data_IF_943976349147
#
_entry.id   IF_943976349147
#
_cell.length_a   1.000
_cell.length_b   1.000
_cell.length_c   1.000
_cell.angle_alpha   90.00
_cell.angle_beta   90.00
_cell.angle_gamma   90.00
#
_symmetry.space_group_name_H-M   'P 1'
#
loop_
_entity.id
_entity.type
_entity.pdbx_description
1 polymer ?
#
# COMPACT_ATOMS: atom_id res chain seq x y z
N UNK A 1 -14.28 11.89 22.27
CA UNK A 1 -14.42 11.70 21.62
C UNK A 1 -15.87 11.35 22.42
N UNK A 2 -15.60 10.22 23.34
CA UNK A 2 -16.94 8.99 24.01
C UNK A 2 -17.95 10.02 24.67
N UNK A 3 -17.79 11.37 25.45
CA UNK A 3 -18.63 12.25 25.47
C UNK A 3 -19.79 12.82 25.04
N UNK A 4 -19.40 12.69 23.16
CA UNK A 4 -19.88 12.74 22.20
C UNK A 4 -20.76 12.08 21.31
N UNK A 5 -20.40 10.72 21.50
CA UNK A 5 -21.25 9.44 21.07
C UNK A 5 -21.83 8.68 21.96
N UNK A 6 -22.91 7.39 22.33
CA UNK A 6 -22.97 6.42 22.67
C UNK A 6 -21.99 5.34 22.61
N UNK A 7 -21.71 5.01 21.97
CA UNK A 7 -21.02 3.91 21.00
C UNK A 7 -19.46 4.61 20.14
N UNK A 8 -18.17 4.55 20.67
CA UNK A 8 -17.02 4.78 19.60
C UNK A 8 -16.79 3.43 19.23
N UNK A 9 -16.36 3.01 17.93
CA UNK A 9 -16.08 1.96 17.15
C UNK A 9 -14.78 2.54 16.28
N UNK A 10 -13.81 1.70 16.96
CA UNK A 10 -12.18 1.83 16.42
C UNK A 10 -12.11 0.60 15.27
N UNK A 11 -11.61 1.44 14.04
CA UNK A 11 -11.27 0.28 12.77
C UNK A 11 -9.91 1.00 12.34
N UNK A 12 -8.74 0.41 12.26
CA UNK A 12 -7.59 0.77 11.70
C UNK A 12 -7.45 0.92 10.43
N UNK A 13 -7.44 2.38 10.56
CA UNK A 13 -7.24 3.07 8.87
C UNK A 13 -5.94 2.08 8.18
N UNK A 14 -5.16 1.53 8.57
CA UNK A 14 -4.05 0.65 7.77
C UNK A 14 -4.71 -0.92 7.55
N UNK A 15 -4.27 -1.83 6.68
CA UNK A 15 -4.09 -3.29 6.39
C UNK A 15 -2.75 -3.21 6.96
N UNK A 16 -2.18 -4.40 7.09
CA UNK A 16 -1.01 -5.25 7.28
C UNK A 16 -1.05 -6.41 6.85
N UNK A 17 0.02 -7.38 6.53
CA UNK A 17 0.11 -8.77 6.15
C UNK A 17 -0.53 -9.01 7.26
N UNK A 18 -1.02 -10.57 7.01
CA UNK A 18 -1.48 -11.47 8.20
C UNK A 18 -0.69 -12.35 8.47
N UNK A 19 -0.52 -12.20 9.44
CA UNK A 19 0.49 -12.87 10.25
C UNK A 19 0.06 -14.20 11.53
N UNK A 20 0.79 -14.92 11.42
CA UNK A 20 0.75 -16.28 12.14
C UNK A 20 0.75 -15.45 14.21
N UNK A 21 -0.02 -15.73 14.88
CA UNK A 21 -0.42 -15.07 16.30
C UNK A 21 0.75 -15.79 17.00
N UNK A 22 1.23 -17.02 16.32
CA UNK A 22 2.58 -17.67 17.57
C UNK A 22 3.96 -17.24 16.85
N UNK A 23 3.99 -16.41 15.97
CA UNK A 23 5.47 -15.92 15.20
C UNK A 23 5.67 -14.60 16.11
N UNK A 24 6.07 -15.06 17.13
CA UNK A 24 6.38 -13.97 18.59
C UNK A 24 6.82 -13.00 18.18
N UNK A 25 8.08 -13.26 16.76
CA UNK A 25 8.90 -11.84 15.86
C UNK A 25 8.08 -11.08 14.88
N UNK A 26 7.85 -11.77 14.75
CA UNK A 26 6.55 -10.70 13.84
C UNK A 26 5.32 -10.04 14.37
N UNK A 27 4.80 -10.63 15.41
CA UNK A 27 3.36 -9.78 16.34
C UNK A 27 4.36 -8.92 17.16
N UNK A 28 5.91 -8.69 17.75
CA UNK A 28 6.68 -8.29 18.35
C UNK A 28 6.38 -6.38 17.15
N UNK A 29 7.01 -6.46 15.98
CA UNK A 29 7.62 -6.17 15.30
C UNK A 29 5.80 -5.36 14.27
N UNK A 30 4.57 -5.75 15.23
CA UNK A 30 3.36 -4.89 14.73
C UNK A 30 2.41 -4.43 16.14
N UNK A 31 3.16 -4.59 17.17
CA UNK A 31 3.23 -4.63 18.31
C UNK A 31 2.48 -2.95 18.84
N UNK A 32 3.50 -2.32 18.36
CA UNK A 32 3.34 -0.30 18.23
C UNK A 32 1.71 -0.29 17.38
N UNK A 33 1.21 -1.24 17.24
CA UNK A 33 -0.44 -0.60 16.25
C UNK A 33 -1.16 -1.03 17.35
N UNK A 34 -1.01 -1.89 17.84
CA UNK A 34 -2.34 -2.46 18.87
C UNK A 34 -2.15 -1.85 20.59
N UNK A 35 -0.82 -0.55 20.49
CA UNK A 35 -0.58 -0.25 21.95
C UNK A 35 -1.23 1.44 21.74
N UNK A 36 -2.31 1.92 20.72
CA UNK A 36 -2.97 2.84 20.64
C UNK A 36 -3.81 3.06 21.52
N UNK A 37 -4.15 4.73 21.67
CA UNK A 37 -4.97 4.74 22.26
C UNK A 37 -6.29 5.13 22.26
N UNK A 38 -6.64 4.47 20.47
CA UNK A 38 -7.88 4.73 20.35
C UNK A 38 -8.36 3.03 20.35
N UNK A 39 -7.26 1.63 20.68
CA UNK A 39 -7.82 0.46 21.19
C UNK A 39 -8.43 0.29 22.54
N UNK A 40 -7.38 1.28 23.28
CA UNK A 40 -7.95 1.40 24.87
C UNK A 40 -9.36 2.21 25.17
N UNK A 41 -9.57 3.29 24.26
CA UNK A 41 -10.90 4.03 24.70
C UNK A 41 -12.10 3.92 24.18
N UNK A 42 -11.75 2.96 22.74
CA UNK A 42 -13.45 2.17 21.75
C UNK A 42 -13.76 1.50 22.62
N UNK A 43 -15.54 1.27 22.47
CA UNK A 43 -16.22 0.35 23.35
C UNK A 43 -16.21 -1.06 22.40
N UNK A 44 -16.07 -0.35 20.78
CA UNK A 44 -15.57 -1.99 19.60
C UNK A 44 -14.75 -1.54 19.18
N UNK A 45 -13.64 -2.75 18.79
CA UNK A 45 -12.69 -2.54 18.03
C UNK A 45 -12.46 -3.56 16.77
N UNK A 46 -12.61 -3.36 15.68
CA UNK A 46 -12.76 -4.24 14.31
C UNK A 46 -11.30 -4.56 13.48
N UNK A 47 -10.85 -5.29 13.63
CA UNK A 47 -9.30 -5.77 12.84
C UNK A 47 -10.05 -6.86 11.89
N UNK A 48 -8.84 -6.27 10.62
CA UNK A 48 -8.66 -7.00 9.60
C UNK A 48 -9.35 -8.47 9.33
N UNK A 49 -8.69 -9.15 10.87
CA UNK A 49 -9.24 -10.70 10.59
C UNK A 49 -8.56 -11.65 12.29
N UNK A 50 -9.31 -12.57 12.28
CA UNK A 50 -9.41 -13.48 13.35
C UNK A 50 -7.32 -13.39 13.60
N UNK A 51 -6.87 -13.64 13.10
CA UNK A 51 -5.69 -13.63 13.58
C UNK A 51 -4.59 -12.28 14.38
N UNK A 52 -5.39 -11.55 13.70
CA UNK A 52 -5.45 -10.04 13.57
C UNK A 52 -5.97 -9.74 15.26
N UNK A 53 -7.06 -10.35 15.55
CA UNK A 53 -7.65 -10.37 16.90
C UNK A 53 -7.07 -11.18 17.91
N UNK A 54 -6.75 -12.03 17.89
CA UNK A 54 -5.52 -12.98 18.45
C UNK A 54 -4.74 -11.95 19.23
N UNK A 55 -4.03 -11.62 18.07
CA UNK A 55 -2.58 -10.61 18.51
C UNK A 55 -3.28 -9.75 19.20
N UNK A 56 -4.09 -8.84 18.98
CA UNK A 56 -4.58 -8.00 19.62
C UNK A 56 -5.05 -7.60 21.46
N UNK A 57 -5.84 -9.11 21.08
CA UNK A 57 -6.25 -9.88 22.71
C UNK A 57 -4.99 -10.08 23.96
N UNK A 58 -4.21 -10.87 23.13
CA UNK A 58 -2.79 -11.45 23.72
C UNK A 58 -2.12 -10.37 24.26
N UNK A 59 -1.83 -9.32 23.02
CA UNK A 59 -0.93 -8.05 23.58
C UNK A 59 -1.79 -6.97 24.89
N UNK A 60 -2.68 -7.14 25.12
CA UNK A 60 -3.79 -6.16 25.33
C UNK A 60 -3.63 -7.41 27.03
N UNK A 61 -3.88 -8.71 26.87
CA UNK A 61 -4.04 -9.17 27.82
C UNK A 61 -2.95 -9.44 28.73
N UNK A 62 -1.47 -9.37 27.69
CA UNK A 62 -0.05 -9.51 28.56
C UNK A 62 0.34 -7.92 29.27
N UNK A 63 -0.75 -7.17 28.45
CA UNK A 63 -0.48 -5.38 29.52
C UNK A 63 -1.14 -5.41 30.98
N UNK A 64 -2.43 -5.84 30.43
CA UNK A 64 -3.08 -5.87 31.61
C UNK A 64 -3.76 -6.86 32.67
N UNK A 65 -3.72 -7.57 32.22
CA UNK A 65 -3.24 -9.10 33.24
C UNK A 65 -4.70 -9.91 32.57
N UNK A 66 -4.14 -11.74 32.78
CA UNK A 66 -5.35 -12.73 32.38
C UNK A 66 -6.97 -12.56 32.65
N UNK A 67 -6.83 -11.55 33.67
CA UNK A 67 -8.21 -11.40 34.41
C UNK A 67 -9.03 -10.36 33.26
N UNK A 68 -8.45 -9.71 32.52
CA UNK A 68 -8.90 -8.94 31.73
C UNK A 68 -9.21 -9.24 29.81
N UNK A 69 -8.53 -10.78 30.11
CA UNK A 69 -8.85 -11.40 28.56
C UNK A 69 -10.64 -11.68 27.99
N UNK A 70 -11.19 -11.59 28.84
CA UNK A 70 -12.80 -11.83 28.17
C UNK A 70 -13.05 -10.30 28.35
N UNK A 71 -12.65 -9.49 28.33
CA UNK A 71 -13.34 -8.28 28.08
C UNK A 71 -12.57 -7.76 26.45
N UNK A 72 -11.25 -8.27 26.61
CA UNK A 72 -10.61 -7.92 25.45
C UNK A 72 -11.17 -9.03 24.30
N UNK A 73 -11.21 -10.25 24.17
CA UNK A 73 -12.07 -10.79 23.49
C UNK A 73 -13.30 -10.43 22.95
N UNK A 74 -14.35 -9.94 23.93
CA UNK A 74 -15.20 -9.29 23.61
C UNK A 74 -15.57 -8.29 23.11
N UNK A 75 -14.30 -7.40 23.31
CA UNK A 75 -14.52 -5.96 22.52
C UNK A 75 -13.72 -5.62 20.99
N UNK A 76 -12.72 -6.86 20.91
CA UNK A 76 -12.19 -6.91 19.65
C UNK A 76 -13.05 -7.72 18.40
N UNK A 77 -12.90 -7.80 17.55
CA UNK A 77 -13.92 -8.37 16.73
C UNK A 77 -13.02 -8.46 15.14
N UNK A 78 -12.65 -9.59 14.59
CA UNK A 78 -11.69 -10.06 13.65
C UNK A 78 -12.26 -10.17 12.27
N UNK A 79 -13.12 -9.34 11.98
CA UNK A 79 -14.47 -9.63 11.02
C UNK A 79 -13.94 -8.83 9.73
N UNK A 80 -12.57 -8.05 9.53
CA UNK A 80 -12.50 -7.72 8.10
C UNK A 80 -12.04 -6.41 8.02
N UNK A 81 -11.91 -5.85 7.41
CA UNK A 81 -11.80 -4.26 7.12
C UNK A 81 -11.67 -3.65 5.87
N UNK A 82 -12.95 -2.28 6.10
CA UNK A 82 -13.51 -1.60 4.66
C UNK A 82 -12.98 -1.53 3.29
N UNK A 83 -11.85 -1.30 3.87
CA UNK A 83 -10.44 -1.12 2.46
C UNK A 83 -10.39 -2.39 1.63
N UNK A 84 -10.56 -3.34 2.45
CA UNK A 84 -10.27 -5.01 1.70
C UNK A 84 -12.11 -5.11 0.70
N UNK A 85 -12.80 -4.62 1.50
CA UNK A 85 -14.03 -4.95 0.79
C UNK A 85 -14.65 -4.05 -0.58
N UNK A 86 -13.93 -2.56 0.14
CA UNK A 86 -13.93 -1.71 -0.99
C UNK A 86 -13.08 -2.40 -2.38
N UNK A 87 -11.80 -2.92 -2.29
CA UNK A 87 -10.99 -3.35 -3.24
C UNK A 87 -11.38 -4.56 -3.92
N UNK A 88 -12.05 -5.71 -2.99
CA UNK A 88 -12.55 -6.37 -3.79
C UNK A 88 -14.15 -6.33 -4.60
N UNK A 89 -14.39 -5.04 -4.65
CA UNK A 89 -15.92 -4.43 -5.07
C UNK A 89 -15.03 -3.26 -6.31
N UNK A 90 -13.81 -3.31 -6.43
CA UNK A 90 -14.06 -1.85 -7.41
C UNK A 90 -14.09 -3.14 -8.83
N UNK A 91 -14.71 -1.70 -10.01
CA UNK A 91 -14.72 -1.98 -11.40
C UNK A 91 -13.39 -0.87 -12.11
N UNK A 92 -12.93 -1.52 -13.19
CA UNK A 92 -12.58 -0.57 -13.87
C UNK A 92 -13.81 0.90 -14.61
N UNK A 93 -14.73 0.58 -14.85
CA UNK A 93 -15.77 1.54 -15.22
C UNK A 93 -15.74 2.36 -14.39
N UNK A 94 -15.91 2.08 -12.98
CA UNK A 94 -16.38 3.40 -11.99
C UNK A 94 -15.44 4.46 -11.94
N UNK A 95 -13.92 4.39 -12.79
CA UNK A 95 -12.79 5.13 -12.87
C UNK A 95 -12.60 6.36 -13.77
N UNK A 96 -12.69 7.49 -13.73
CA UNK A 96 -12.27 8.18 -15.26
C UNK A 96 -10.57 8.63 -15.08
N UNK A 97 -10.62 7.81 -16.56
CA UNK A 97 -9.29 7.61 -16.62
C UNK A 97 -8.67 9.17 -17.83
N UNK A 98 -8.20 9.93 -16.84
CA UNK A 98 -6.92 10.86 -18.02
C UNK A 98 -7.29 10.94 -19.60
N UNK A 99 -7.91 11.44 -20.48
CA UNK A 99 -7.78 10.99 -21.72
C UNK A 99 -6.14 10.43 -22.25
N UNK A 100 -5.03 11.74 -21.55
CA UNK A 100 -3.69 11.28 -22.04
C UNK A 100 -3.53 10.28 -21.55
N UNK A 101 -4.08 9.72 -20.61
CA UNK A 101 -3.78 8.31 -19.77
C UNK A 101 -4.25 7.53 -20.61
N UNK A 102 -5.68 7.64 -20.93
CA UNK A 102 -6.47 6.18 -21.87
C UNK A 102 -5.31 6.15 -23.30
N UNK A 103 -4.68 7.06 -23.74
CA UNK A 103 -3.95 7.26 -24.89
C UNK A 103 -2.66 6.03 -25.40
N UNK A 104 -2.22 6.49 -23.41
CA UNK A 104 -0.89 5.40 -23.59
C UNK A 104 -1.43 3.96 -23.29
N UNK A 105 -2.43 3.82 -23.00
CA UNK A 105 -3.21 2.50 -22.46
C UNK A 105 -3.79 1.98 -24.05
N UNK A 106 -3.32 2.57 -24.83
CA UNK A 106 -4.13 2.03 -26.21
C UNK A 106 -2.95 1.56 -27.06
N UNK A 107 -3.07 0.04 -27.81
CA UNK A 107 -1.71 0.07 -29.05
C UNK A 107 -2.19 0.94 -30.32
N UNK A 108 -1.45 1.36 -31.01
CA UNK A 108 -1.38 1.71 -32.92
C UNK A 108 -2.74 0.90 -33.10
N UNK A 109 -3.13 -0.35 -33.08
CA UNK A 109 -4.12 -1.49 -33.46
C UNK A 109 -5.41 -1.24 -32.77
N UNK A 110 -5.65 -0.54 -31.85
CA UNK A 110 -6.66 -0.44 -30.74
C UNK A 110 -6.84 -0.95 -29.71
N UNK A 111 -5.71 -2.16 -29.80
CA UNK A 111 -6.21 -2.84 -28.30
C UNK A 111 -5.38 -2.43 -27.64
N UNK A 112 -5.72 -2.90 -26.34
CA UNK A 112 -4.84 -2.49 -24.80
C UNK A 112 -4.02 -3.01 -24.67
N UNK A 113 -2.86 -2.17 -24.20
CA UNK A 113 -1.65 -2.80 -23.13
C UNK A 113 -2.25 -3.57 -21.81
N UNK A 114 -1.34 -4.12 -21.73
CA UNK A 114 -1.32 -4.54 -20.09
C UNK A 114 -0.85 -3.41 -19.35
N UNK A 115 -1.39 -2.53 -18.08
CA UNK A 115 -1.13 -1.93 -16.87
C UNK A 115 -0.60 -2.54 -16.16
N UNK A 116 1.00 -1.84 -15.72
CA UNK A 116 1.57 -2.68 -14.71
C UNK A 116 1.65 -0.99 -13.49
N UNK A 117 0.96 -1.57 -12.16
CA UNK A 117 1.01 -1.04 -11.24
C UNK A 117 2.80 -0.70 -10.83
N UNK A 118 3.39 0.15 -10.89
CA UNK A 118 5.07 0.39 -10.61
C UNK A 118 4.87 0.98 -8.99
N UNK A 119 5.28 0.73 -7.71
CA UNK A 119 4.86 1.12 -6.38
C UNK A 119 6.56 1.25 -5.95
N UNK A 120 6.66 2.83 -5.88
CA UNK A 120 8.14 2.68 -5.22
C UNK A 120 8.16 3.37 -3.40
N UNK A 121 8.04 2.85 -2.28
CA UNK A 121 7.81 3.41 -1.40
C UNK A 121 8.92 3.73 -0.60
N UNK A 122 8.69 4.87 0.48
CA UNK A 122 9.37 5.51 1.47
C UNK A 122 10.62 4.59 2.25
N UNK A 123 9.83 3.71 2.90
CA UNK A 123 10.97 2.73 3.49
C UNK A 123 12.45 2.27 2.40
N UNK A 124 11.78 1.71 1.60
CA UNK A 124 12.66 1.16 0.23
C UNK A 124 13.61 2.15 0.14
N UNK A 125 13.79 3.16 -0.11
CA UNK A 125 14.10 4.49 -0.69
C UNK A 125 15.03 5.16 0.41
N UNK A 126 14.66 5.31 1.94
CA UNK A 126 15.19 5.17 3.06
C UNK A 126 16.23 3.73 3.23
N UNK A 127 16.35 2.98 2.72
CA UNK A 127 17.14 1.91 3.08
C UNK A 127 18.27 1.41 2.01
N UNK A 128 17.33 2.48 0.94
CA UNK A 128 18.49 1.55 -0.15
C UNK A 128 19.29 3.02 -0.71
N UNK A 129 18.84 4.12 -0.34
CA UNK A 129 19.51 5.50 -0.74
C UNK A 129 20.03 5.27 -2.21
N UNK A 130 21.08 5.62 -3.10
CA UNK A 130 21.27 5.60 -3.73
C UNK A 130 21.08 4.00 -5.27
N UNK A 131 21.03 3.08 -4.15
CA UNK A 131 20.66 1.92 -5.00
C UNK A 131 18.99 1.94 -5.43
N UNK A 132 18.31 3.00 -4.62
CA UNK A 132 16.86 3.07 -4.82
C UNK A 132 16.78 3.73 -6.68
N UNK A 133 17.78 4.56 -6.25
CA UNK A 133 17.87 5.46 -7.46
C UNK A 133 18.16 4.52 -8.95
N UNK A 134 18.91 3.80 -9.04
CA UNK A 134 19.91 2.75 -9.90
C UNK A 134 18.29 1.85 -10.08
N UNK A 135 18.03 1.21 -8.74
CA UNK A 135 16.15 0.71 -9.27
C UNK A 135 15.55 0.80 -9.76
N UNK A 136 14.89 2.48 -9.72
CA UNK A 136 14.21 3.29 -10.45
C UNK A 136 14.74 3.18 -11.99
N UNK A 137 15.95 3.58 -12.48
CA UNK A 137 16.38 3.29 -14.17
C UNK A 137 16.36 2.21 -14.25
N UNK A 138 16.77 1.45 -13.43
CA UNK A 138 16.96 -0.34 -14.69
C UNK A 138 15.45 -0.28 -14.62
N UNK A 139 13.95 -0.29 -13.76
CA UNK A 139 12.83 -0.51 -14.05
C UNK A 139 12.55 0.08 -15.48
N UNK A 140 12.72 1.69 -14.96
CA UNK A 140 12.46 2.79 -16.35
C UNK A 140 12.83 1.99 -18.00
N UNK A 141 13.92 1.46 -18.01
CA UNK A 141 14.73 1.64 -18.63
C UNK A 141 14.44 -0.05 -19.36
N UNK A 142 14.07 -1.13 -18.70
CA UNK A 142 13.88 -2.48 -18.82
C UNK A 142 12.21 -1.82 -19.63
N UNK A 143 11.39 -1.67 -18.59
CA UNK A 143 9.68 -1.23 -18.83
C UNK A 143 9.97 -0.88 -20.46
N UNK A 144 10.60 0.82 -21.15
CA UNK A 144 10.73 1.01 -22.14
C UNK A 144 11.19 0.63 -22.89
N UNK A 145 11.61 -0.99 -23.10
CA UNK A 145 11.85 -1.58 -24.04
C UNK A 145 10.42 -2.63 -24.41
N UNK A 146 9.52 -2.84 -23.32
CA UNK A 146 7.91 -3.10 -23.93
C UNK A 146 6.51 -2.03 -23.71
N UNK A 147 7.55 -0.80 -24.26
CA UNK A 147 6.14 0.02 -23.89
C UNK A 147 5.28 -0.21 -25.14
N UNK A 148 5.36 -1.09 -25.94
CA UNK A 148 4.28 -1.50 -27.01
C UNK A 148 3.14 -2.69 -26.54
N UNK A 149 4.03 -3.07 -25.60
CA UNK A 149 3.16 -4.24 -24.71
C UNK A 149 2.30 -3.48 -23.69
N UNK A 150 3.06 -3.31 -22.66
CA UNK A 150 2.80 -2.82 -21.10
C UNK A 150 2.73 -1.20 -21.07
N UNK A 151 1.98 -0.71 -20.70
CA UNK A 151 1.88 0.64 -19.90
C UNK A 151 2.30 0.57 -18.14
N UNK A 152 3.71 1.18 -18.11
CA UNK A 152 3.75 1.22 -16.60
C UNK A 152 2.92 2.56 -16.00
N UNK A 153 2.63 2.05 -14.59
CA UNK A 153 1.65 2.60 -13.95
C UNK A 153 2.76 3.57 -13.28
N UNK A 154 3.93 4.49 -12.96
CA UNK A 154 4.14 4.81 -11.84
C UNK A 154 3.77 5.32 -10.90
N UNK A 155 3.67 4.66 -9.65
CA UNK A 155 2.84 5.17 -8.42
C UNK A 155 3.64 5.25 -7.45
N UNK A 156 4.29 6.88 -6.96
CA UNK A 156 5.27 6.92 -5.81
C UNK A 156 4.30 6.77 -4.62
N UNK A 157 4.96 6.69 -3.36
CA UNK A 157 4.16 6.40 -2.26
C UNK A 157 4.02 8.23 -2.01
N UNK A 158 2.63 8.62 -1.44
CA UNK A 158 2.48 10.22 -1.25
C UNK A 158 3.79 10.87 -0.83
N UNK A 159 4.23 10.30 0.32
CA UNK A 159 5.25 11.07 0.65
C UNK A 159 6.55 11.25 0.37
N UNK A 160 7.05 10.43 -0.49
CA UNK A 160 8.11 10.26 -1.45
C UNK A 160 8.90 11.77 -1.73
N UNK A 161 8.45 12.53 -2.32
CA UNK A 161 8.88 13.67 -2.28
C UNK A 161 9.30 14.74 -0.64
N UNK A 162 8.40 14.57 0.15
CA UNK A 162 8.51 15.22 1.24
C UNK A 162 9.95 14.47 2.18
N UNK A 163 10.23 12.63 2.30
CA UNK A 163 10.66 11.78 2.37
C UNK A 163 12.34 12.50 1.50
N UNK A 164 12.49 12.33 0.36
CA UNK A 164 13.76 12.67 -0.25
C UNK A 164 14.24 13.86 -0.08
N UNK A 165 13.29 14.72 0.43
CA UNK A 165 13.96 16.39 0.55
C UNK A 165 14.53 16.69 2.03
N UNK A 166 13.57 15.93 2.69
CA UNK A 166 14.13 15.79 4.37
C UNK A 166 15.08 14.92 4.65
N UNK A 167 15.44 13.37 4.72
CA UNK A 167 15.91 12.41 4.91
C UNK A 167 16.97 12.38 3.56
N UNK A 168 16.72 12.31 2.47
CA UNK A 168 17.86 12.30 1.34
C UNK A 168 18.27 13.35 0.31
N UNK A 169 18.60 14.53 0.85
CA UNK A 169 18.30 15.72 -0.06
C UNK A 169 19.29 15.54 -1.32
N UNK A 170 20.53 14.81 -0.87
CA UNK A 170 21.33 14.57 -1.92
C UNK A 170 20.90 13.78 -3.09
N UNK A 171 19.85 13.13 -3.40
CA UNK A 171 19.08 12.25 -4.29
C UNK A 171 17.81 13.42 -4.71
N UNK A 172 17.46 14.32 -4.33
CA UNK A 172 16.43 14.91 -4.75
C UNK A 172 16.83 15.31 -6.12
N UNK A 173 17.61 16.26 -6.92
CA UNK A 173 18.03 16.58 -7.81
C UNK A 173 17.64 15.35 -8.88
N UNK A 174 18.48 14.16 -8.74
CA UNK A 174 18.39 13.04 -9.72
C UNK A 174 16.57 12.48 -9.66
N UNK A 175 16.15 12.38 -8.52
CA UNK A 175 14.54 12.30 -8.52
C UNK A 175 13.57 12.88 -9.02
N UNK A 176 14.03 14.20 -8.82
CA UNK A 176 13.06 15.17 -9.53
C UNK A 176 13.24 14.75 -11.17
N UNK A 177 14.67 15.02 -11.56
CA UNK A 177 14.68 15.22 -12.91
C UNK A 177 14.10 13.79 -13.96
N UNK A 178 14.60 12.49 -13.20
CA UNK A 178 13.84 11.33 -13.50
C UNK A 178 12.57 11.35 -13.74
N UNK A 179 11.26 12.02 -12.51
CA UNK A 179 10.36 12.22 -12.81
C UNK A 179 9.77 12.88 -13.62
N UNK A 180 10.52 14.09 -14.08
CA UNK A 180 10.08 15.20 -15.03
C UNK A 180 10.34 14.19 -16.41
N UNK A 181 11.48 13.96 -17.16
CA UNK A 181 12.37 12.79 -17.96
C UNK A 181 11.42 11.66 -18.45
N UNK A 182 10.52 10.89 -17.28
CA UNK A 182 9.32 10.01 -17.38
C UNK A 182 8.15 10.82 -17.73
N UNK A 183 7.54 11.49 -17.07
CA UNK A 183 6.41 12.68 -17.79
C UNK A 183 6.23 13.07 -19.16
N UNK A 184 7.41 13.54 -19.52
CA UNK A 184 7.78 14.33 -21.08
C UNK A 184 7.78 13.13 -22.00
N UNK A 185 8.23 11.44 -21.30
CA UNK A 185 9.22 11.06 -22.38
C UNK A 185 7.87 10.03 -22.96
N UNK A 186 6.29 10.36 -22.76
CA UNK A 186 4.91 9.91 -23.00
C UNK A 186 5.04 8.05 -23.09
N UNK A 187 5.67 7.15 -22.65
CA UNK A 187 5.53 5.81 -22.55
C UNK A 187 5.07 5.53 -21.42
N UNK A 188 4.62 5.84 -20.47
CA UNK A 188 4.07 5.43 -19.24
C UNK A 188 3.00 6.48 -18.41
N UNK A 189 2.41 6.03 -17.77
CA UNK A 189 1.55 6.93 -16.39
C UNK A 189 2.28 7.61 -15.46
N UNK A 190 2.65 8.80 -14.86
CA UNK A 190 3.39 9.03 -13.42
C UNK A 190 1.94 9.58 -12.29
N UNK A 191 0.99 8.35 -11.74
CA UNK A 191 0.56 8.95 -11.36
C UNK A 191 0.90 9.77 -9.18
N UNK A 192 0.65 10.54 -9.28
CA UNK A 192 0.41 11.43 -8.16
C UNK A 192 -0.52 11.99 -7.25
N UNK A 193 -1.67 11.25 -8.14
CA UNK A 193 -3.19 11.46 -7.71
C UNK A 193 -3.25 11.01 -6.19
N UNK A 194 -4.28 11.47 -5.10
CA UNK A 194 -4.71 10.89 -4.36
C UNK A 194 -5.64 9.60 -4.48
N UNK A 195 -6.03 9.34 -6.10
CA UNK A 195 -7.20 7.98 -6.09
C UNK A 195 -6.09 6.66 -6.09
N UNK A 196 -6.07 6.15 -4.97
CA UNK A 196 -5.15 4.48 -5.10
C UNK A 196 -6.33 3.84 -6.09
N UNK A 197 -7.56 3.51 -5.73
CA UNK A 197 -8.30 3.13 -6.20
C UNK A 197 -8.35 2.76 -7.61
N UNK A 198 -8.31 3.74 -8.17
CA UNK A 198 -8.49 4.23 -9.70
C UNK A 198 -7.03 2.75 -9.88
N UNK A 199 -5.81 3.77 -9.61
CA UNK A 199 -4.17 2.45 -9.68
C UNK A 199 -4.87 1.06 -9.65
N UNK A 200 -5.11 0.56 -8.70
CA UNK A 200 -6.18 -0.82 -8.26
C UNK A 200 -6.81 -0.98 -9.35
N UNK A 201 -7.98 -0.65 -9.33
CA UNK A 201 -8.72 -0.90 -10.47
C UNK A 201 -8.27 -1.08 -11.91
N UNK A 202 -7.48 -0.11 -12.59
CA UNK A 202 -7.44 0.34 -13.99
C UNK A 202 -5.92 -0.63 -14.27
N UNK A 203 -5.28 -1.60 -12.89
CA UNK A 203 -4.07 -2.01 -13.72
C UNK A 203 -4.19 -3.42 -13.23
N UNK A 204 -3.30 -4.27 -14.43
CA UNK A 204 -3.77 -5.74 -14.95
C UNK A 204 -2.76 -6.69 -13.78
N UNK A 205 -1.65 -5.98 -12.85
CA UNK A 205 -0.59 -6.64 -12.16
C UNK A 205 0.05 -5.52 -11.46
N UNK A 206 1.05 -5.68 -10.15
CA UNK A 206 1.84 -5.14 -9.52
C UNK A 206 3.15 -5.77 -9.54
N UNK A 207 3.94 -4.23 -9.77
CA UNK A 207 5.41 -4.42 -9.58
C UNK A 207 5.87 -3.42 -8.73
N UNK A 208 6.80 -3.96 -7.48
CA UNK A 208 7.63 -2.86 -7.32
C UNK A 208 7.73 -3.32 -5.42
N UNK A 209 7.79 -2.39 -4.51
CA UNK A 209 8.51 -2.23 -2.87
C UNK A 209 6.98 -3.29 -2.21
N UNK A 210 8.05 -3.80 -0.70
CA UNK A 210 6.86 -4.27 -0.12
C UNK A 210 6.29 -3.11 0.59
N UNK A 211 4.49 -3.01 0.28
CA UNK A 211 4.21 -1.81 1.65
C UNK A 211 2.37 -2.11 1.58
N UNK A 212 1.74 -1.87 2.22
CA UNK A 212 0.18 -2.16 2.78
C UNK A 212 -0.39 -1.77 1.22
N UNK A 213 -0.01 -1.13 0.24
CA UNK A 213 -0.45 -1.81 -0.92
C UNK A 213 -0.71 -2.97 -1.50
N UNK A 214 0.45 -3.82 -1.06
CA UNK A 214 0.76 -4.77 -1.47
C UNK A 214 -0.45 -5.86 -1.18
N UNK A 215 -0.86 -5.70 -0.05
CA UNK A 215 -2.23 -6.24 0.89
C UNK A 215 -2.98 -5.71 0.14
N UNK A 216 -3.88 -4.69 0.08
CA UNK A 216 -4.98 -4.26 -1.21
C UNK A 216 -4.78 -5.04 -2.42
N UNK A 217 -3.76 -5.00 -3.35
CA UNK A 217 -3.82 -5.51 -4.17
C UNK A 217 -4.03 -6.84 -4.61
N UNK A 218 -3.47 -7.98 -3.52
CA UNK A 218 -3.73 -9.29 -3.38
C UNK A 218 -5.32 -9.76 -3.22
N UNK A 219 -6.52 -8.49 -2.74
CA UNK A 219 -7.53 -9.06 -3.04
C UNK A 219 -8.12 -8.83 -4.10
N UNK A 220 -7.58 -8.19 -5.20
CA UNK A 220 -7.90 -8.36 -6.62
C UNK A 220 -7.76 -9.52 -7.62
N UNK A 221 -6.90 -10.43 -6.63
CA UNK A 221 -6.43 -11.52 -7.30
C UNK A 221 -5.68 -11.41 -8.74
N UNK A 222 -5.06 -10.23 -8.90
CA UNK A 222 -4.29 -10.11 -10.24
C UNK A 222 -2.70 -10.40 -9.93
N UNK A 223 -1.74 -10.36 -10.67
CA UNK A 223 -0.44 -10.92 -10.42
C UNK A 223 -0.02 -10.01 -9.47
N UNK A 224 1.21 -10.15 -8.67
CA UNK A 224 1.74 -9.51 -7.89
C UNK A 224 3.32 -9.95 -7.96
N UNK A 225 4.32 -9.14 -8.25
CA UNK A 225 5.45 -9.33 -8.13
C UNK A 225 6.00 -8.03 -7.58
N UNK A 226 7.21 -8.57 -6.64
CA UNK A 226 7.43 -7.64 -5.19
C UNK A 226 8.90 -7.81 -5.91
N UNK A 227 9.59 -6.32 -5.90
CA UNK A 227 11.15 -6.00 -6.58
C UNK A 227 11.71 -6.12 -5.22
N UNK A 228 12.73 -7.21 -5.58
CA UNK A 228 13.78 -7.23 -4.21
C UNK A 228 14.95 -6.55 -5.14
N UNK A 229 15.93 -5.47 -4.28
CA UNK A 229 17.16 -5.65 -4.60
C UNK A 229 17.79 -6.38 -4.28
N UNK A 230 18.85 -6.92 -4.91
CA UNK A 230 19.98 -7.94 -4.61
C UNK A 230 20.65 -7.62 -3.77
N UNK A 231 21.35 -8.15 -2.19
CA UNK A 231 22.32 -7.49 -1.83
C UNK A 231 23.29 -7.71 -2.37
#
# INVERSE_FOLDING_TARGET
LKEMTEELVYIPYFVLRDIDPKDTKAVENVRHFVMVPAVKNADRVIVQSENRKQIYVNTMTAIEGEARRAYWENKIEGTGSPKFDRVENLREEDFEIPDEWKALMIKPDGTRKKALLYNTGVTAFINLEEKMMQKIHDTLDLMKQYQDEFVLWWRPHPLMEATIRNMEPQLWEEYSRTVEEYKAAGWGIYDDTPNLDRAIACTDGYYGDTSSLVQLYEKTKKPIMIQRCLE
#
